data_IF_986240895473
#
_entry.id   IF_986240895473
#
_cell.length_a   1.000
_cell.length_b   1.000
_cell.length_c   1.000
_cell.angle_alpha   90.00
_cell.angle_beta   90.00
_cell.angle_gamma   90.00
#
_symmetry.space_group_name_H-M   'P 1'
#
loop_
_entity.id
_entity.type
_entity.pdbx_description
1 polymer ?
#
# COMPACT_ATOMS: atom_id res chain seq x y z
N UNK A 1 -13.77 -18.22 -19.36
CA UNK A 1 -13.06 -18.58 -17.97
C UNK A 1 -13.29 -17.23 -17.12
N UNK A 2 -12.98 -17.73 -16.27
CA UNK A 2 -13.33 -16.45 -15.17
C UNK A 2 -11.99 -15.06 -14.85
N UNK A 3 -12.38 -14.30 -14.74
CA UNK A 3 -11.00 -13.22 -14.69
C UNK A 3 -11.55 -12.51 -13.54
N UNK A 4 -10.71 -11.57 -12.85
CA UNK A 4 -10.90 -10.94 -11.84
C UNK A 4 -9.88 -9.77 -11.73
N UNK A 5 -10.40 -8.45 -11.48
CA UNK A 5 -9.64 -7.05 -11.87
C UNK A 5 -9.02 -6.19 -10.13
N UNK A 6 -7.68 -6.28 -10.16
CA UNK A 6 -7.44 -5.73 -9.00
C UNK A 6 -6.90 -4.42 -8.80
N UNK A 7 -7.71 -3.51 -8.55
CA UNK A 7 -7.49 -2.11 -8.26
C UNK A 7 -6.85 -1.37 -7.14
N UNK A 8 -5.30 -0.83 -6.86
CA UNK A 8 -4.73 -0.63 -5.86
C UNK A 8 -4.44 0.37 -6.16
N UNK A 9 -4.09 1.12 -4.63
CA UNK A 9 -4.00 2.92 -4.86
C UNK A 9 -2.23 3.05 -5.51
N UNK A 10 -1.70 2.28 -5.19
CA UNK A 10 0.07 2.37 -5.03
C UNK A 10 0.55 0.94 -5.59
N UNK A 11 1.18 1.26 -6.80
CA UNK A 11 1.97 0.23 -7.90
C UNK A 11 2.72 -0.60 -6.34
N UNK A 12 3.00 -0.35 -5.68
CA UNK A 12 4.05 -1.15 -4.04
C UNK A 12 3.25 -1.96 -3.89
N UNK A 13 1.30 -1.61 -3.72
CA UNK A 13 0.46 -2.75 -2.99
C UNK A 13 0.07 -3.55 -4.05
N UNK A 14 0.07 -3.34 -5.21
CA UNK A 14 0.02 -4.34 -6.15
C UNK A 14 0.83 -5.46 -6.50
N UNK A 15 2.80 -4.84 -6.60
CA UNK A 15 3.59 -5.39 -6.50
C UNK A 15 3.32 -6.75 -5.40
N UNK A 16 3.20 -6.14 -4.50
CA UNK A 16 2.96 -7.06 -3.13
C UNK A 16 2.24 -8.43 -3.32
N UNK A 17 1.09 -7.74 -3.43
CA UNK A 17 -0.25 -8.79 -4.24
C UNK A 17 0.11 -9.85 -4.60
N UNK A 18 0.75 -9.57 -5.82
CA UNK A 18 1.32 -10.03 -7.08
C UNK A 18 2.27 -11.39 -6.44
N UNK A 19 3.04 -11.26 -5.79
CA UNK A 19 3.63 -12.11 -4.78
C UNK A 19 3.20 -13.22 -4.26
N UNK A 20 1.84 -12.69 -3.38
CA UNK A 20 0.95 -13.62 -2.96
C UNK A 20 0.30 -14.21 -3.84
N UNK A 21 0.12 -13.80 -4.88
CA UNK A 21 -0.72 -14.31 -5.68
C UNK A 21 0.52 -16.13 -6.55
N UNK A 22 1.04 -15.02 -6.69
CA UNK A 22 2.75 -15.99 -7.52
C UNK A 22 3.27 -17.36 -6.47
N UNK A 23 3.37 -17.28 -5.02
CA UNK A 23 3.33 -17.87 -4.09
C UNK A 23 2.19 -19.09 -3.84
N UNK A 24 0.97 -18.33 -3.72
CA UNK A 24 -0.24 -19.04 -4.10
C UNK A 24 -0.20 -20.31 -5.33
N UNK A 25 -0.43 -19.90 -6.28
CA UNK A 25 0.12 -20.41 -7.78
C UNK A 25 1.25 -21.59 -7.76
N UNK A 26 2.41 -21.76 -7.39
CA UNK A 26 3.30 -22.25 -6.50
C UNK A 26 2.94 -23.53 -5.66
N UNK A 27 2.28 -23.03 -4.54
CA UNK A 27 2.09 -23.94 -3.84
C UNK A 27 0.58 -24.82 -4.08
N UNK A 28 -0.57 -24.28 -5.22
CA UNK A 28 -0.88 -25.37 -5.56
C UNK A 28 -0.97 -24.76 -7.26
N UNK A 29 -0.40 -25.40 -8.07
CA UNK A 29 -0.51 -25.47 -9.66
C UNK A 29 -1.56 -26.06 -10.37
N UNK A 30 -2.81 -26.67 -9.82
CA UNK A 30 -3.93 -27.07 -10.39
C UNK A 30 -4.56 -25.40 -10.46
N UNK A 31 -4.93 -24.63 -9.74
CA UNK A 31 -5.38 -23.54 -9.81
C UNK A 31 -4.40 -22.55 -11.11
N UNK A 32 -5.52 -22.83 -11.85
CA UNK A 32 -5.22 -21.59 -13.30
C UNK A 32 -4.53 -20.37 -12.95
N UNK A 33 -4.05 -19.93 -11.59
CA UNK A 33 -3.98 -18.37 -11.94
C UNK A 33 -2.72 -18.02 -12.39
N UNK A 34 -2.91 -17.05 -13.65
CA UNK A 34 -2.14 -16.55 -14.34
C UNK A 34 -2.41 -14.52 -14.63
N UNK A 35 -1.68 -14.19 -13.08
CA UNK A 35 -1.68 -13.09 -12.54
C UNK A 35 -0.48 -12.10 -13.32
N UNK A 36 -0.77 -10.61 -13.28
CA UNK A 36 0.59 -9.90 -13.38
C UNK A 36 -0.29 -8.76 -13.12
N UNK A 37 0.78 -7.72 -12.96
CA UNK A 37 0.83 -5.85 -12.84
C UNK A 37 0.78 -5.34 -13.92
N UNK A 38 -0.36 -4.78 -14.23
CA UNK A 38 -0.58 -3.99 -15.57
C UNK A 38 -0.61 -2.20 -15.03
N UNK A 39 0.57 -1.83 -15.14
CA UNK A 39 1.01 -0.33 -15.16
C UNK A 39 1.98 0.19 -15.60
N UNK A 40 2.15 1.30 -15.45
CA UNK A 40 2.98 2.53 -16.13
C UNK A 40 4.34 1.78 -16.36
N UNK A 41 5.11 1.17 -15.50
CA UNK A 41 6.57 0.75 -15.67
C UNK A 41 5.94 -0.98 -15.98
N UNK A 42 5.28 -1.39 -16.13
CA UNK A 42 4.96 -2.71 -16.67
C UNK A 42 5.60 -2.88 -18.76
N UNK A 43 6.50 -3.56 -19.07
CA UNK A 43 7.18 -4.09 -20.18
C UNK A 43 6.14 -3.83 -20.85
N UNK A 44 6.00 -3.21 -22.20
CA UNK A 44 5.10 -3.81 -23.60
C UNK A 44 5.00 -5.04 -24.13
N UNK A 45 6.28 -6.09 -23.76
CA UNK A 45 5.91 -6.98 -24.55
C UNK A 45 5.23 -8.23 -23.12
N UNK A 46 4.70 -7.65 -21.52
CA UNK A 46 4.33 -8.13 -20.86
C UNK A 46 2.92 -7.95 -20.61
N UNK A 47 2.83 -6.33 -21.49
CA UNK A 47 1.36 -6.23 -21.43
C UNK A 47 0.85 -6.83 -22.69
N UNK A 48 1.64 -6.99 -23.50
CA UNK A 48 0.76 -8.42 -24.61
C UNK A 48 0.22 -9.56 -23.44
N UNK A 49 1.27 -10.27 -23.18
CA UNK A 49 1.18 -11.41 -22.95
C UNK A 49 0.12 -11.35 -21.62
N UNK A 50 -0.03 -10.42 -20.75
CA UNK A 50 -1.25 -10.17 -20.30
C UNK A 50 -2.28 -9.99 -20.51
N UNK A 51 -3.06 -9.11 -21.53
CA UNK A 51 -4.14 -9.17 -22.28
C UNK A 51 -4.23 -10.78 -22.67
N UNK A 52 -3.56 -11.20 -23.36
CA UNK A 52 -3.93 -12.12 -24.27
C UNK A 52 -4.22 -13.47 -22.98
N UNK A 53 -3.27 -13.87 -22.20
CA UNK A 53 -3.27 -14.71 -21.09
C UNK A 53 -3.64 -14.42 -19.98
N UNK A 54 -3.60 -13.31 -19.08
CA UNK A 54 -3.96 -13.36 -17.76
C UNK A 54 -5.37 -13.27 -17.58
N UNK A 55 -5.97 -13.86 -16.43
CA UNK A 55 -7.10 -14.04 -15.96
C UNK A 55 -7.09 -13.56 -14.24
N UNK A 56 -6.12 -13.05 -14.25
CA UNK A 56 -5.91 -11.96 -12.68
C UNK A 56 -4.94 -10.34 -13.16
N UNK A 57 -5.65 -9.34 -13.16
CA UNK A 57 -5.23 -7.90 -13.47
C UNK A 57 -4.95 -7.33 -12.43
N UNK A 58 -3.32 -6.55 -12.18
CA UNK A 58 -3.45 -5.83 -10.87
C UNK A 58 -2.84 -4.71 -11.34
N UNK A 59 -3.66 -3.61 -10.91
CA UNK A 59 -3.88 -2.41 -12.19
C UNK A 59 -4.11 -1.26 -10.88
N UNK A 60 -3.90 0.20 -11.36
CA UNK A 60 -4.12 1.38 -10.48
C UNK A 60 -5.26 2.54 -11.72
N UNK A 61 -5.89 3.20 -11.01
CA UNK A 61 -6.85 4.00 -11.64
C UNK A 61 -6.37 4.92 -12.57
N UNK A 62 -5.28 5.32 -13.06
CA UNK A 62 -4.83 5.95 -13.99
C UNK A 62 -4.33 5.21 -15.00
N UNK A 63 -4.20 3.78 -14.68
CA UNK A 63 -3.46 3.08 -16.17
C UNK A 63 -5.17 1.95 -16.41
N UNK A 64 -6.21 1.77 -15.36
CA UNK A 64 -7.23 1.99 -15.76
C UNK A 64 -7.75 2.81 -16.75
N UNK A 65 -7.62 3.79 -16.45
CA UNK A 65 -8.47 5.19 -17.68
C UNK A 65 -7.68 5.49 -18.47
N UNK A 66 -6.22 5.28 -18.85
CA UNK A 66 -5.55 5.62 -19.91
C UNK A 66 -5.49 4.34 -20.36
N UNK A 67 -5.34 3.21 -20.33
CA UNK A 67 -4.57 2.59 -21.21
C UNK A 67 -5.42 0.80 -21.12
N UNK A 68 -6.43 0.52 -20.27
CA UNK A 68 -7.11 -0.40 -20.42
C UNK A 68 -8.49 -0.26 -20.91
N UNK A 69 -8.87 1.13 -20.16
CA UNK A 69 -10.52 0.81 -20.65
C UNK A 69 -10.46 1.69 -22.33
N UNK A 70 -9.21 2.81 -22.81
CA UNK A 70 -9.50 3.23 -24.06
C UNK A 70 -9.19 2.31 -25.11
N UNK A 71 -8.57 1.27 -24.76
CA UNK A 71 -8.22 -0.43 -25.79
C UNK A 71 -9.02 -1.39 -25.12
N UNK A 72 -10.13 -0.90 -24.59
CA UNK A 72 -10.90 -2.09 -24.33
C UNK A 72 -10.91 -2.88 -26.07
N UNK A 73 -11.45 -2.72 -26.98
CA UNK A 73 -11.21 -3.95 -27.91
C UNK A 73 -10.38 -4.77 -27.98
N UNK A 74 -9.11 -4.58 -27.24
CA UNK A 74 -7.74 -5.41 -27.08
C UNK A 74 -8.08 -6.72 -25.89
N UNK A 75 -8.74 -5.99 -25.16
CA UNK A 75 -9.32 -6.64 -23.85
C UNK A 75 -10.62 -7.33 -23.99
N UNK A 76 -11.23 -7.70 -24.58
CA UNK A 76 -12.55 -8.26 -25.43
C UNK A 76 -12.85 -9.43 -24.41
N UNK A 77 -11.50 -10.72 -24.44
CA UNK A 77 -11.75 -11.90 -23.23
C UNK A 77 -11.37 -11.89 -21.96
N UNK A 78 -11.38 -10.60 -21.82
CA UNK A 78 -10.94 -10.13 -20.04
C UNK A 78 -11.87 -9.79 -19.85
N UNK A 79 -12.73 -8.77 -20.12
CA UNK A 79 -13.82 -8.44 -20.26
C UNK A 79 -15.19 -8.99 -20.11
N UNK A 80 -15.46 -9.96 -21.09
CA UNK A 80 -16.35 -10.64 -21.14
C UNK A 80 -16.46 -12.32 -20.06
N UNK A 81 -15.25 -12.21 -19.25
CA UNK A 81 -15.16 -13.78 -18.43
C UNK A 81 -14.27 -12.76 -16.95
N UNK A 82 -15.18 -11.49 -16.69
CA UNK A 82 -14.56 -10.78 -15.57
C UNK A 82 -15.77 -11.02 -14.36
N UNK A 83 -15.29 -11.07 -13.73
CA UNK A 83 -16.42 -11.67 -12.53
C UNK A 83 -15.99 -11.13 -11.15
N UNK A 84 -15.09 -10.50 -11.53
CA UNK A 84 -14.68 -10.08 -9.46
C UNK A 84 -13.74 -8.45 -10.07
N UNK A 85 -14.03 -7.33 -9.22
CA UNK A 85 -13.49 -6.57 -9.51
C UNK A 85 -13.04 -5.87 -7.96
N UNK A 86 -12.09 -6.20 -7.60
CA UNK A 86 -11.32 -6.14 -6.14
C UNK A 86 -10.53 -4.60 -6.32
N UNK A 87 -11.38 -3.41 -5.39
CA UNK A 87 -10.64 -2.43 -4.89
C UNK A 87 -10.29 -2.30 -3.27
N UNK A 88 -8.71 -2.32 -3.74
CA UNK A 88 -7.82 -1.82 -2.35
C UNK A 88 -8.02 -0.61 -1.82
N UNK A 89 -7.98 -0.32 -0.29
CA UNK A 89 -7.83 1.02 0.49
C UNK A 89 -8.57 1.89 -0.29
N UNK A 90 -10.13 1.50 -0.89
CA UNK A 90 -11.15 2.38 -0.94
C UNK A 90 -11.25 3.46 -0.50
N UNK A 91 -10.95 3.95 1.03
CA UNK A 91 -10.62 5.31 1.54
C UNK A 91 -9.72 6.33 1.35
N UNK A 92 -8.82 5.58 -0.04
CA UNK A 92 -8.00 6.36 -0.16
C UNK A 92 -8.56 7.04 -2.01
N UNK A 93 -9.56 6.80 -2.07
CA UNK A 93 -10.44 7.71 -3.63
C UNK A 93 -11.38 8.42 -2.89
N UNK A 94 -11.15 9.72 -1.83
CA UNK A 94 -12.37 10.32 -1.67
C UNK A 94 -11.47 11.88 -2.40
N UNK A 95 -12.62 12.48 -2.11
CA UNK A 95 -12.69 14.38 -2.50
C UNK A 95 -12.72 14.27 -4.38
N UNK A 96 -11.55 15.15 -4.73
CA UNK A 96 -11.72 15.51 -5.61
C UNK A 96 -11.27 13.97 -7.01
N UNK A 97 -10.28 13.64 -6.35
CA UNK A 97 -9.40 12.02 -6.88
C UNK A 97 -10.63 11.10 -6.94
N UNK A 98 -11.04 10.85 -5.59
CA UNK A 98 -12.08 9.86 -5.59
C UNK A 98 -13.57 9.97 -6.33
N UNK A 99 -13.87 11.28 -6.64
CA UNK A 99 -14.75 11.80 -8.15
C UNK A 99 -14.62 11.24 -9.30
N UNK A 100 -13.48 11.32 -9.36
CA UNK A 100 -12.46 10.86 -10.65
C UNK A 100 -12.54 9.47 -10.78
N UNK A 101 -12.01 8.62 -9.86
CA UNK A 101 -12.53 7.15 -9.58
C UNK A 101 -13.43 6.66 -10.15
N UNK A 102 -14.57 7.10 -9.39
CA UNK A 102 -15.95 6.90 -9.23
C UNK A 102 -16.67 7.04 -10.67
N UNK A 103 -15.58 7.65 -11.48
CA UNK A 103 -16.35 8.06 -13.10
C UNK A 103 -15.35 7.37 -14.16
N UNK A 104 -14.46 6.69 -13.24
CA UNK A 104 -13.46 5.50 -14.02
C UNK A 104 -14.52 4.29 -13.85
N UNK A 105 -14.80 3.64 -12.79
CA UNK A 105 -15.32 2.71 -12.51
C UNK A 105 -17.02 2.72 -13.23
N UNK A 106 -17.78 3.72 -13.13
CA UNK A 106 -18.91 3.91 -14.17
C UNK A 106 -18.48 3.47 -15.82
N UNK A 107 -17.04 4.28 -16.49
CA UNK A 107 -16.92 3.57 -17.60
C UNK A 107 -16.59 2.24 -17.49
N UNK A 108 -15.72 1.28 -16.81
CA UNK A 108 -15.30 0.10 -16.81
C UNK A 108 -16.97 -0.68 -16.40
N UNK A 109 -18.13 -0.17 -15.36
CA UNK A 109 -19.13 -1.09 -15.88
C UNK A 109 -20.26 -0.80 -17.17
N UNK A 110 -20.03 -0.16 -17.99
CA UNK A 110 -20.34 0.38 -19.30
C UNK A 110 -19.85 -0.74 -19.91
N UNK A 111 -18.50 -0.79 -20.47
CA UNK A 111 -17.50 -2.01 -20.99
C UNK A 111 -17.82 -3.18 -20.58
N UNK A 112 -18.05 -3.35 -19.15
CA UNK A 112 -18.19 -4.76 -18.93
C UNK A 112 -19.64 -5.14 -19.52
N UNK A 113 -20.95 -4.33 -19.35
CA UNK A 113 -22.13 -4.64 -19.87
C UNK A 113 -21.73 -5.07 -20.93
N UNK A 114 -21.32 -4.11 -21.85
CA UNK A 114 -20.74 -3.86 -23.16
C UNK A 114 -20.56 -5.32 -23.82
N UNK A 115 -19.76 -5.87 -23.22
CA UNK A 115 -19.03 -7.64 -23.14
C UNK A 115 -20.07 -8.29 -22.75
N UNK A 116 -21.13 -7.98 -21.91
CA UNK A 116 -22.06 -9.23 -21.41
C UNK A 116 -21.58 -9.49 -19.88
N UNK A 117 -20.85 -9.02 -18.83
CA UNK A 117 -20.18 -9.02 -17.88
C UNK A 117 -21.17 -7.98 -17.11
N UNK A 118 -20.84 -8.45 -15.28
CA UNK A 118 -21.59 -7.28 -14.36
C UNK A 118 -20.65 -8.17 -13.47
N UNK A 119 -19.92 -7.54 -12.99
CA UNK A 119 -18.86 -8.13 -12.07
C UNK A 119 -19.19 -7.51 -10.45
N UNK A 120 -18.80 -8.57 -9.73
CA UNK A 120 -18.82 -8.13 -8.17
C UNK A 120 -18.22 -7.26 -8.06
N UNK A 121 -17.92 -6.13 -7.16
CA UNK A 121 -17.45 -5.63 -6.57
C UNK A 121 -16.87 -5.82 -5.08
N UNK A 122 -15.42 -6.11 -4.71
CA UNK A 122 -15.02 -6.46 -3.57
C UNK A 122 -14.15 -5.42 -3.15
N UNK A 123 -14.44 -4.50 -2.34
CA UNK A 123 -13.58 -3.32 -1.59
C UNK A 123 -13.07 -3.66 -0.29
N UNK A 124 -11.71 -3.10 -0.29
CA UNK A 124 -11.11 -3.01 1.26
C UNK A 124 -11.06 -1.61 1.55
N UNK A 125 -11.20 -1.68 2.84
CA UNK A 125 -10.91 -0.38 3.85
C UNK A 125 -10.66 -0.24 5.10
N UNK A 126 -9.26 0.68 5.75
CA UNK A 126 -9.23 1.06 6.89
C UNK A 126 -10.59 1.42 7.86
N UNK A 127 -10.84 1.48 8.66
CA UNK A 127 -11.61 2.14 9.68
C UNK A 127 -12.06 3.37 9.26
N UNK A 128 -13.29 3.69 8.61
CA UNK A 128 -13.40 4.90 8.33
C UNK A 128 -15.50 5.02 8.70
N UNK A 129 -15.68 6.39 9.43
CA UNK A 129 -17.50 6.71 9.50
C UNK A 129 -18.11 5.65 8.63
N UNK A 130 -18.13 6.25 7.48
CA UNK A 130 -18.83 5.96 6.30
C UNK A 130 -18.42 5.13 5.19
N UNK A 131 -17.77 3.85 5.56
CA UNK A 131 -17.19 2.47 4.39
C UNK A 131 -17.81 2.32 3.04
N UNK A 132 -19.75 1.96 3.46
CA UNK A 132 -20.57 1.34 2.72
C UNK A 132 -21.12 2.56 1.40
N UNK A 133 -21.18 4.07 2.13
CA UNK A 133 -21.54 4.71 1.41
C UNK A 133 -20.86 5.33 0.56
N UNK A 134 -19.10 5.07 0.84
CA UNK A 134 -18.26 5.94 -0.15
C UNK A 134 -18.27 4.66 -0.71
N UNK A 135 -17.91 3.56 -0.78
CA UNK A 135 -17.98 2.17 -1.63
C UNK A 135 -18.82 2.63 -2.55
N UNK A 136 -20.83 2.43 -1.90
CA UNK A 136 -21.65 2.71 -3.07
C UNK A 136 -21.44 3.76 -3.87
N UNK A 137 -20.93 4.71 -3.65
CA UNK A 137 -20.89 5.91 -4.60
C UNK A 137 -20.07 5.65 -5.59
N UNK A 138 -18.62 5.30 -4.99
CA UNK A 138 -17.29 4.95 -5.90
C UNK A 138 -17.70 3.55 -7.32
N UNK A 139 -18.57 2.52 -6.34
CA UNK A 139 -19.08 1.68 -7.23
C UNK A 139 -19.99 1.80 -8.35
N UNK A 140 -21.26 2.43 -7.78
CA UNK A 140 -22.37 3.20 -8.18
C UNK A 140 -23.34 1.64 -7.90
N UNK A 141 -23.01 0.78 -7.32
CA UNK A 141 -24.05 -0.14 -6.37
C UNK A 141 -23.65 -0.21 -4.88
N UNK A 142 -25.08 -1.34 -4.96
CA UNK A 142 -25.45 -1.36 -3.29
C UNK A 142 -24.18 -2.12 -2.89
N UNK A 143 -24.17 -1.74 -1.29
CA UNK A 143 -22.48 -2.54 -0.96
C UNK A 143 -23.58 -3.06 0.44
N UNK A 144 -22.76 -4.33 1.04
CA UNK A 144 -23.00 -4.90 2.49
C UNK A 144 -21.61 -4.84 2.85
N UNK A 145 -21.82 -4.24 4.15
CA UNK A 145 -20.66 -3.73 4.69
C UNK A 145 -20.32 -4.99 5.90
N UNK A 146 -19.19 -5.90 5.71
CA UNK A 146 -18.69 -6.52 6.28
C UNK A 146 -17.57 -5.63 7.62
N UNK A 147 -17.75 -5.64 8.26
CA UNK A 147 -16.87 -5.01 9.74
C UNK A 147 -17.03 -5.67 10.74
N UNK A 148 -16.82 -6.98 11.35
CA UNK A 148 -17.21 -7.75 12.03
C UNK A 148 -15.37 -8.77 12.24
N UNK A 149 -14.91 -8.54 13.29
CA UNK A 149 -13.09 -8.20 12.87
C UNK A 149 -13.03 -9.59 13.87
N UNK A 150 -13.04 -10.40 13.17
CA UNK A 150 -12.12 -12.19 14.29
C UNK A 150 -10.96 -12.27 14.23
N UNK A 151 -9.61 -11.24 13.69
CA UNK A 151 -8.76 -11.21 13.76
C UNK A 151 -8.25 -11.60 15.34
N UNK A 152 -6.90 -11.91 16.01
CA UNK A 152 -6.37 -12.03 17.09
C UNK A 152 -6.06 -11.19 17.60
N UNK A 153 -5.71 -10.05 18.51
CA UNK A 153 -5.38 -8.86 18.88
C UNK A 153 -4.80 -9.41 20.11
N UNK A 154 -2.92 -8.69 20.01
CA UNK A 154 -2.51 -8.64 21.31
C UNK A 154 -2.63 -7.44 21.75
N UNK A 155 -2.54 -7.20 23.00
CA UNK A 155 -2.40 -6.11 23.68
C UNK A 155 -1.93 -4.57 23.10
N UNK A 156 -2.55 -3.54 23.03
CA UNK A 156 -1.75 -2.68 22.57
C UNK A 156 -1.89 -1.64 23.49
N UNK A 157 -0.86 -0.56 23.95
CA UNK A 157 -0.76 0.55 24.46
C UNK A 157 -0.61 1.87 23.31
N UNK A 158 -1.20 2.97 23.69
CA UNK A 158 -1.66 3.88 23.06
C UNK A 158 -1.34 4.90 24.06
N UNK A 159 -0.11 5.97 23.62
CA UNK A 159 0.53 6.53 24.82
C UNK A 159 0.91 8.13 24.13
N UNK A 160 0.02 9.15 24.43
CA UNK A 160 0.55 10.44 24.41
C UNK A 160 1.93 10.90 25.09
N UNK A 161 2.81 11.55 24.38
CA UNK A 161 3.97 12.03 24.83
C UNK A 161 4.08 13.03 25.04
N UNK A 162 4.20 13.83 25.69
CA UNK A 162 4.28 15.60 25.72
C UNK A 162 6.03 15.83 26.31
N UNK A 163 6.53 16.42 25.25
CA UNK A 163 7.92 16.65 25.13
C UNK A 163 8.17 17.39 26.28
N UNK A 164 9.41 16.88 27.48
CA UNK A 164 9.48 17.87 28.95
C UNK A 164 10.06 19.37 28.11
N UNK A 165 9.93 20.10 29.45
CA UNK A 165 10.55 21.68 29.40
C UNK A 165 11.61 21.28 29.25
N UNK A 166 12.40 22.93 29.14
CA UNK A 166 14.03 22.89 28.87
C UNK A 166 14.05 23.70 30.36
N UNK A 167 14.84 23.27 31.19
CA UNK A 167 15.26 23.97 32.30
C UNK A 167 14.51 24.80 33.02
N UNK A 168 13.02 24.81 33.19
CA UNK A 168 12.11 25.16 34.11
C UNK A 168 11.59 26.21 33.38
N UNK A 169 11.76 26.46 31.80
CA UNK A 169 11.26 27.68 30.78
C UNK A 169 10.11 26.98 30.24
N UNK A 170 9.39 27.70 29.82
CA UNK A 170 7.83 27.31 29.00
C UNK A 170 8.01 26.79 27.92
N UNK A 171 9.54 26.84 27.20
CA UNK A 171 9.92 26.39 25.82
C UNK A 171 9.98 24.46 26.39
N UNK A 172 9.67 24.00 25.19
CA UNK A 172 9.26 22.24 25.50
C UNK A 172 10.62 22.34 24.19
N UNK A 173 11.17 20.79 24.56
CA UNK A 173 11.69 20.07 23.76
C UNK A 173 11.25 19.92 22.32
N UNK A 174 11.84 19.86 21.34
CA UNK A 174 11.02 19.50 19.75
C UNK A 174 11.11 18.12 20.13
N UNK A 175 9.75 18.00 19.44
CA UNK A 175 8.79 16.14 19.10
C UNK A 175 10.33 15.76 18.36
N UNK A 176 10.57 16.38 17.58
CA UNK A 176 11.41 15.63 16.35
C UNK A 176 12.56 14.95 17.38
N UNK A 177 13.47 15.81 18.23
CA UNK A 177 14.24 15.19 19.18
C UNK A 177 14.12 14.07 20.01
N UNK A 178 12.61 13.69 21.05
CA UNK A 178 11.99 13.20 21.72
C UNK A 178 12.40 11.97 20.47
N UNK A 179 11.80 12.14 19.16
CA UNK A 179 11.02 11.03 18.22
C UNK A 179 12.09 10.22 18.24
N UNK A 180 13.70 10.98 17.95
CA UNK A 180 14.67 10.28 17.62
C UNK A 180 15.80 10.07 18.75
N UNK A 181 15.17 10.06 20.15
CA UNK A 181 15.79 9.57 21.45
C UNK A 181 14.95 8.20 21.58
N UNK A 182 13.88 8.26 21.32
CA UNK A 182 12.45 6.82 21.82
C UNK A 182 13.03 6.04 20.49
N UNK A 183 13.42 6.18 19.28
CA UNK A 183 14.01 5.62 18.38
C UNK A 183 14.92 5.31 18.71
N UNK A 184 16.07 5.70 18.87
CA UNK A 184 17.69 5.49 19.14
C UNK A 184 17.25 4.04 20.54
N UNK A 185 16.88 4.41 21.56
CA UNK A 185 16.44 3.50 22.56
C UNK A 185 15.66 2.45 22.59
N UNK A 186 14.84 2.17 21.42
CA UNK A 186 14.15 0.96 20.95
C UNK A 186 14.85 0.39 19.93
N UNK A 187 15.68 1.00 19.58
CA UNK A 187 16.26 0.17 18.29
C UNK A 187 17.65 -0.70 19.14
N UNK A 188 17.91 0.09 20.41
CA UNK A 188 18.99 -0.59 21.30
C UNK A 188 18.55 -1.77 21.92
N UNK A 189 17.52 -1.70 22.10
CA UNK A 189 16.09 -2.95 22.89
C UNK A 189 15.94 -4.29 22.04
N UNK A 190 16.63 -4.07 20.65
CA UNK A 190 16.22 -4.65 19.90
C UNK A 190 14.68 -4.78 19.27
N UNK A 191 13.92 -3.85 19.77
CA UNK A 191 12.66 -3.51 18.92
C UNK A 191 12.27 -2.62 17.62
N UNK A 192 11.75 -3.47 16.90
CA UNK A 192 11.57 -3.37 15.52
C UNK A 192 10.96 -1.75 15.37
N UNK A 193 11.24 -0.96 15.05
CA UNK A 193 10.22 0.25 15.34
C UNK A 193 10.43 1.55 13.85
N UNK A 194 8.88 1.94 13.47
CA UNK A 194 8.78 3.02 12.85
C UNK A 194 8.64 4.39 13.34
N UNK A 195 9.41 5.23 12.71
CA UNK A 195 8.83 6.57 13.39
C UNK A 195 8.50 7.07 12.21
N UNK A 196 7.31 7.93 12.02
CA UNK A 196 6.55 8.62 11.14
C UNK A 196 6.86 10.02 11.45
N UNK A 197 7.20 10.91 10.46
CA UNK A 197 7.37 12.63 10.25
C UNK A 197 6.58 12.84 9.58
N UNK A 198 6.52 13.98 9.42
CA UNK A 198 5.41 15.01 8.27
C UNK A 198 6.19 15.30 7.19
N UNK A 199 7.45 15.69 6.93
CA UNK A 199 8.86 16.57 6.13
C UNK A 199 9.65 15.87 5.63
N UNK A 200 10.12 15.33 4.60
CA UNK A 200 11.01 14.71 3.88
C UNK A 200 12.55 15.06 4.39
N UNK A 201 12.53 16.45 4.69
CA UNK A 201 14.13 17.02 5.74
C UNK A 201 14.10 16.54 7.21
N UNK A 202 13.24 16.10 7.71
CA UNK A 202 12.65 15.51 8.93
C UNK A 202 12.85 14.12 9.05
N UNK A 203 12.80 13.89 8.41
CA UNK A 203 13.14 12.20 8.45
C UNK A 203 14.71 12.24 8.27
N UNK A 204 15.42 12.86 7.28
CA UNK A 204 16.49 12.50 6.38
C UNK A 204 17.65 12.85 7.92
N UNK A 205 16.97 14.32 8.87
CA UNK A 205 17.54 14.64 9.97
C UNK A 205 17.75 14.01 11.26
N UNK A 206 16.58 13.02 11.39
CA UNK A 206 16.38 12.16 12.71
C UNK A 206 17.05 11.14 12.42
N UNK A 207 16.85 10.47 10.71
CA UNK A 207 17.60 9.15 10.63
C UNK A 207 19.05 10.10 11.04
N UNK A 208 19.40 10.49 10.38
CA UNK A 208 20.98 11.30 10.41
C UNK A 208 21.29 11.21 11.76
N UNK A 209 20.70 11.98 12.91
CA UNK A 209 21.15 12.20 14.61
C UNK A 209 20.92 10.86 14.90
N UNK A 210 20.27 9.81 14.94
CA UNK A 210 19.90 8.16 15.40
C UNK A 210 20.93 7.65 14.78
N UNK A 211 21.42 7.51 13.73
CA UNK A 211 22.95 7.06 13.18
C UNK A 211 24.14 7.61 13.67
N UNK A 212 24.12 8.58 14.27
CA UNK A 212 24.77 9.43 14.95
C UNK A 212 25.31 8.55 16.70
N UNK A 213 24.04 8.91 17.14
CA UNK A 213 23.83 8.48 18.47
C UNK A 213 24.01 7.10 18.56
N UNK A 214 23.92 6.34 17.66
CA UNK A 214 23.83 4.66 17.27
C UNK A 214 25.70 4.51 17.26
N UNK A 215 26.02 5.00 16.12
CA UNK A 215 27.72 4.85 16.08
C UNK A 215 28.58 5.16 17.22
N UNK A 216 28.16 6.33 18.21
CA UNK A 216 28.94 6.40 19.31
C UNK A 216 28.50 5.00 20.11
N UNK A 217 27.07 4.89 20.41
CA UNK A 217 26.31 3.83 21.84
C UNK A 217 26.74 2.26 21.39
N UNK A 218 26.41 1.62 20.22
CA UNK A 218 26.03 0.27 19.50
C UNK A 218 26.13 0.54 18.15
N UNK A 219 27.78 0.46 17.40
CA UNK A 219 27.85 0.94 16.07
C UNK A 219 27.21 -0.50 15.17
N UNK A 220 27.19 -1.45 15.56
CA UNK A 220 26.76 -2.84 14.33
C UNK A 220 25.61 -2.13 14.40
N UNK A 221 24.52 -1.64 15.60
CA UNK A 221 23.01 -1.13 14.83
C UNK A 221 22.96 0.17 14.39
N UNK A 222 23.76 1.04 14.16
CA UNK A 222 24.03 2.02 12.83
C UNK A 222 23.43 1.65 11.74
N UNK A 223 24.31 0.66 11.07
CA UNK A 223 23.38 0.05 10.05
C UNK A 223 22.33 -0.81 9.81
N UNK A 224 21.41 -1.08 10.80
CA UNK A 224 20.45 -1.45 10.75
C UNK A 224 18.55 -0.12 10.78
N UNK A 225 19.38 0.54 10.28
CA UNK A 225 18.15 1.76 10.74
C UNK A 225 18.26 2.50 9.39
N UNK A 226 16.98 2.95 8.38
CA UNK A 226 17.50 3.16 7.25
C UNK A 226 16.17 5.17 7.20
N UNK A 227 16.24 5.94 6.56
CA UNK A 227 15.39 6.76 6.01
C UNK A 227 14.87 6.02 4.97
N UNK A 228 13.26 6.43 4.64
CA UNK A 228 12.05 6.08 3.57
C UNK A 228 11.29 7.30 3.23
N UNK A 229 11.54 7.76 2.24
CA UNK A 229 10.72 8.63 1.20
C UNK A 229 10.38 8.43 -0.12
N UNK A 230 9.31 8.72 -0.55
CA UNK A 230 8.53 8.84 -1.49
C UNK A 230 9.28 9.22 -2.75
N UNK A 231 10.28 9.99 -2.99
CA UNK A 231 10.88 10.43 -3.77
C UNK A 231 12.23 9.44 -3.95
N UNK A 232 12.40 8.49 -3.60
CA UNK A 232 13.65 7.72 -3.32
C UNK A 232 12.92 6.62 -4.55
N UNK A 233 14.37 5.92 -5.75
CA UNK A 233 14.28 5.49 -6.65
C UNK A 233 13.13 4.10 -6.31
N UNK A 234 12.46 3.35 -7.82
CA UNK A 234 11.82 2.55 -7.24
C UNK A 234 12.52 0.85 -6.43
N UNK A 235 13.67 0.71 -7.04
CA UNK A 235 14.63 0.02 -6.74
C UNK A 235 14.95 0.27 -5.27
N UNK A 236 14.98 1.15 -4.87
CA UNK A 236 15.63 1.72 -3.59
C UNK A 236 14.76 1.41 -2.75
N UNK A 237 13.34 1.86 -2.69
CA UNK A 237 11.96 2.20 -2.23
C UNK A 237 12.13 0.13 -2.00
N UNK A 238 11.96 -0.28 -2.49
CA UNK A 238 12.07 -2.00 -2.90
C UNK A 238 12.71 -2.69 -1.91
N UNK A 239 13.86 -1.91 -1.75
CA UNK A 239 15.05 -3.02 -1.53
C UNK A 239 14.98 -2.54 0.17
N UNK A 240 14.81 -1.37 0.69
CA UNK A 240 14.52 -1.23 2.25
C UNK A 240 12.93 -1.81 2.58
N UNK A 241 11.90 -1.69 1.63
CA UNK A 241 10.61 -2.74 2.30
C UNK A 241 11.39 -4.48 2.55
N UNK A 242 11.94 -4.84 1.48
CA UNK A 242 12.41 -6.36 1.67
C UNK A 242 12.91 -6.35 3.20
N UNK A 243 14.10 -5.66 3.25
CA UNK A 243 15.15 -5.77 4.28
C UNK A 243 14.43 -5.46 5.43
N UNK A 244 13.12 -4.43 6.13
CA UNK A 244 12.46 -4.56 6.90
C UNK A 244 11.43 -5.50 7.17
N UNK A 245 10.73 -5.99 5.91
CA UNK A 245 9.95 -7.56 6.15
C UNK A 245 10.78 -8.56 6.50
N UNK A 246 11.93 -8.64 6.11
CA UNK A 246 13.20 -9.85 6.58
C UNK A 246 13.38 -9.64 7.69
N UNK A 247 12.98 -8.64 8.72
CA UNK A 247 13.52 -8.39 10.00
C UNK A 247 15.00 -8.13 10.13
N UNK A 248 15.65 -7.55 8.79
CA UNK A 248 17.10 -7.53 8.44
C UNK A 248 17.66 -5.73 9.49
N UNK A 249 16.14 -4.99 8.59
CA UNK A 249 15.98 -3.17 9.40
C UNK A 249 15.60 -3.36 10.60
N UNK A 250 15.94 -2.87 11.82
CA UNK A 250 15.13 -2.56 12.90
C UNK A 250 14.66 -1.17 13.15
N UNK A 251 15.06 -0.56 11.88
CA UNK A 251 14.28 0.99 12.30
C UNK A 251 13.96 1.76 11.18
N UNK A 252 13.19 2.16 10.66
CA UNK A 252 12.75 3.21 9.59
C UNK A 252 12.33 4.53 10.22
N UNK A 253 12.74 5.67 9.25
CA UNK A 253 12.27 6.61 9.65
C UNK A 253 11.59 7.03 8.19
N UNK A 254 10.12 7.72 8.57
CA UNK A 254 9.38 8.03 7.10
C UNK A 254 8.31 8.66 7.54
N UNK A 255 8.04 9.63 6.09
CA UNK A 255 6.87 9.98 6.12
C UNK A 255 5.25 9.04 5.75
N UNK A 256 4.44 10.12 5.25
CA UNK A 256 3.52 9.43 4.77
C UNK A 256 3.31 7.96 3.97
N UNK A 257 4.59 8.30 3.60
CA UNK A 257 4.89 7.51 2.02
C UNK A 257 4.88 5.75 2.70
N UNK A 258 5.23 5.43 3.78
CA UNK A 258 5.05 4.67 4.50
C UNK A 258 4.01 4.00 4.69
N UNK A 259 2.76 4.86 5.08
CA UNK A 259 1.50 4.83 5.76
C UNK A 259 0.33 3.63 4.43
N UNK A 260 0.70 4.19 3.13
CA UNK A 260 -0.36 3.47 1.83
C UNK A 260 0.62 2.64 1.29
N UNK A 261 1.08 1.39 2.02
CA UNK A 261 1.88 0.35 1.19
C UNK A 261 2.46 -0.46 1.85
N UNK A 262 2.25 -0.92 3.58
CA UNK A 262 2.95 -1.76 4.38
C UNK A 262 1.95 -2.75 4.98
N UNK A 263 2.29 -3.63 4.39
CA UNK A 263 1.34 -5.09 5.69
C UNK A 263 2.71 -5.38 6.58
N UNK A 264 2.84 -4.75 7.34
CA UNK A 264 3.33 -4.68 9.06
C UNK A 264 3.46 -5.90 9.52
N UNK A 265 3.05 -7.09 8.95
CA UNK A 265 3.07 -8.48 9.61
C UNK A 265 2.79 -8.49 10.91
N UNK A 266 1.82 -8.89 11.94
CA UNK A 266 1.95 -9.30 12.93
C UNK A 266 3.08 -9.98 13.78
#
# INVERSE_FOLDING_TARGET
>A
GAAALYIFPTKALAQDQQRGLARMAELEPRLPVRSGTYDGDTPDSTRRKLREQANVVLTNPDMLHQGILPSHPSWRRFFAGLRYVVIDEIHAYRGVFGSNVANVIRRLRRVCAHYGSDPTFICCSATIANPGELAAGICGKPVQVVDNDGAPRGARKFVFWNPPRLGGSMERRSSNSEAERLLVQLIMLGIPTITFVRARVVAELIYKYAVESLRRQAPSLASKIKPYRGGYLPSERREIERQLFAGELLGVVSTNALELGIDIGS
#
